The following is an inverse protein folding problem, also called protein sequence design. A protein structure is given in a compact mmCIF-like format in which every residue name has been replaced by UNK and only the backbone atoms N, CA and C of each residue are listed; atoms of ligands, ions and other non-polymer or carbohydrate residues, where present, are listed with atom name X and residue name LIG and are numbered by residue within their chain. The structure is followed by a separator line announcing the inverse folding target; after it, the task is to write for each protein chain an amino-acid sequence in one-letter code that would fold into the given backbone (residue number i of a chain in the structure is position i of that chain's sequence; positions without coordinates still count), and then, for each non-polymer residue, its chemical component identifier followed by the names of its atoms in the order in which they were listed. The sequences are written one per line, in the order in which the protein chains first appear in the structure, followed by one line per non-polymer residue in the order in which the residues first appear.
data_IF_560051072331
#
_entry.id   IF_560051072331
#
_cell.length_a   1.000
_cell.length_b   1.000
_cell.length_c   1.000
_cell.angle_alpha   90.00
_cell.angle_beta   90.00
_cell.angle_gamma   90.00
#
_symmetry.space_group_name_H-M   'P 1'
#
loop_
_entity.id
_entity.type
_entity.pdbx_description
1 polymer ?
#
# COMPACT_ATOMS: atom_id res chain seq x y z
N UNK A 1 -15.78 -2.54 -6.54
CA UNK A 1 -16.32 -3.88 -5.99
C UNK A 1 -15.47 -4.92 -5.31
N UNK A 2 -14.67 -4.94 -4.56
CA UNK A 2 -13.83 -5.88 -4.26
C UNK A 2 -14.10 -7.55 -3.63
N UNK A 3 -14.28 -8.16 -4.87
CA UNK A 3 -14.87 -9.47 -4.75
C UNK A 3 -14.47 -10.42 -3.65
N UNK A 4 -13.41 -10.26 -3.43
CA UNK A 4 -12.52 -10.93 -1.91
C UNK A 4 -11.34 -10.33 -1.76
N UNK A 5 -11.10 -10.42 -0.49
CA UNK A 5 -10.37 -9.75 0.25
C UNK A 5 -9.02 -10.94 1.09
N UNK A 6 -8.33 -10.56 1.32
CA UNK A 6 -7.03 -11.40 1.53
C UNK A 6 -6.98 -10.91 3.20
N UNK A 7 -7.26 -12.16 3.99
CA UNK A 7 -7.04 -11.82 5.61
C UNK A 7 -5.46 -12.38 6.14
N UNK A 8 -4.41 -12.13 6.72
CA UNK A 8 -3.57 -12.72 7.88
C UNK A 8 -4.02 -13.07 8.92
N UNK A 9 -4.25 -14.53 9.74
CA UNK A 9 -4.59 -14.90 10.94
C UNK A 9 -3.35 -14.73 11.89
N UNK A 10 -3.83 -14.09 12.50
CA UNK A 10 -2.76 -13.50 13.60
C UNK A 10 -2.71 -14.86 15.04
N UNK A 11 -1.47 -15.14 15.45
CA UNK A 11 -1.93 -15.44 16.61
C UNK A 11 0.01 -15.54 17.52
N UNK A 12 -0.30 -15.07 18.89
CA UNK A 12 1.27 -14.78 19.52
C UNK A 12 2.25 -14.26 18.73
N UNK A 13 1.67 -12.50 18.22
CA UNK A 13 1.88 -11.61 17.27
C UNK A 13 2.51 -12.44 16.04
N UNK A 14 2.27 -13.48 15.48
CA UNK A 14 2.94 -13.90 14.35
C UNK A 14 2.19 -14.09 13.46
N UNK A 15 2.39 -13.82 12.09
CA UNK A 15 1.03 -14.84 10.98
C UNK A 15 1.38 -16.00 10.95
N UNK A 16 -0.01 -17.01 11.94
CA UNK A 16 0.22 -18.33 11.21
C UNK A 16 -0.59 -19.43 9.98
N UNK A 17 -1.58 -18.53 9.58
CA UNK A 17 -1.83 -18.72 7.93
C UNK A 17 -2.61 -17.51 7.24
N UNK A 18 -3.20 -17.34 6.04
CA UNK A 18 -3.45 -16.53 4.93
C UNK A 18 -4.63 -16.83 4.62
N UNK A 19 -5.64 -16.45 4.86
CA UNK A 19 -7.24 -16.77 3.82
C UNK A 19 -7.60 -15.55 3.27
N UNK A 20 -8.45 -16.30 2.15
CA UNK A 20 -8.88 -15.12 1.56
C UNK A 20 -10.86 -15.70 2.13
N UNK A 21 -11.59 -14.53 2.00
CA UNK A 21 -12.83 -14.11 2.61
C UNK A 21 -12.99 -12.83 2.45
N UNK A 22 -14.95 -12.93 2.09
CA UNK A 22 -15.75 -11.34 1.75
C UNK A 22 -15.32 -10.34 3.44
N UNK A 23 -15.89 -10.93 4.29
CA UNK A 23 -15.96 -10.04 5.53
C UNK A 23 -14.94 -10.19 6.71
N UNK A 24 -14.81 -9.09 7.45
CA UNK A 24 -14.09 -8.78 8.64
C UNK A 24 -14.69 -10.41 9.57
N UNK A 25 -15.79 -10.38 9.69
CA UNK A 25 -16.58 -10.86 11.00
C UNK A 25 -16.67 -13.07 10.87
N UNK A 26 -16.23 -13.18 9.67
CA UNK A 26 -16.07 -14.59 9.14
C UNK A 26 -14.43 -14.63 8.73
N UNK A 27 -13.89 -14.24 8.92
CA UNK A 27 -12.22 -14.02 8.68
C UNK A 27 -11.72 -14.88 10.21
N UNK A 28 -12.55 -13.57 11.27
CA UNK A 28 -12.04 -13.10 12.31
C UNK A 28 -12.76 -14.69 13.26
N UNK A 29 -13.45 -14.99 12.72
CA UNK A 29 -14.15 -16.49 13.47
C UNK A 29 -13.80 -17.37 13.13
N UNK A 30 -13.16 -17.36 11.69
CA UNK A 30 -11.98 -18.26 11.38
C UNK A 30 -11.12 -18.95 12.14
N UNK A 31 -10.03 -17.01 12.66
CA UNK A 31 -8.72 -17.24 13.09
C UNK A 31 -8.77 -18.06 14.63
N UNK A 32 -9.95 -17.57 14.82
CA UNK A 32 -10.56 -17.87 16.18
C UNK A 32 -10.53 -19.14 16.86
N UNK A 33 -11.28 -19.72 15.56
CA UNK A 33 -11.69 -21.25 15.54
C UNK A 33 -10.48 -22.08 15.42
N UNK A 34 -9.73 -21.60 14.17
CA UNK A 34 -7.94 -22.28 13.75
C UNK A 34 -7.52 -22.61 14.90
N UNK A 35 -6.88 -21.28 15.55
CA UNK A 35 -5.62 -20.57 16.09
C UNK A 35 -6.16 -20.81 17.63
N UNK A 36 -7.27 -20.37 17.78
CA UNK A 36 -7.27 -20.39 19.26
C UNK A 36 -8.09 -18.61 19.53
N UNK A 37 -8.71 -18.78 20.78
CA UNK A 37 -10.02 -17.27 21.28
C UNK A 37 -8.78 -16.38 21.13
N UNK A 38 -7.82 -16.07 21.62
CA UNK A 38 -7.09 -14.76 21.19
C UNK A 38 -6.19 -14.80 19.98
N UNK A 39 -6.78 -15.54 18.76
CA UNK A 39 -6.38 -15.20 17.31
C UNK A 39 -7.07 -14.24 16.84
N UNK A 40 -6.51 -13.61 15.72
CA UNK A 40 -7.23 -12.24 15.33
C UNK A 40 -7.14 -12.66 13.57
N UNK A 41 -7.90 -11.87 12.75
CA UNK A 41 -7.40 -11.59 11.34
C UNK A 41 -7.80 -10.51 11.57
N UNK A 42 -6.34 -9.98 10.25
CA UNK A 42 -5.84 -8.56 9.48
C UNK A 42 -5.85 -8.90 8.37
N UNK A 43 -7.11 -7.46 7.89
CA UNK A 43 -6.66 -7.30 6.32
C UNK A 43 -5.14 -6.97 5.67
N UNK A 44 -4.93 -8.12 4.79
CA UNK A 44 -3.61 -7.61 4.05
C UNK A 44 -3.66 -7.65 2.30
N UNK A 45 -4.70 -7.28 2.06
CA UNK A 45 -4.94 -7.23 0.71
C UNK A 45 -3.75 -6.24 -0.14
N UNK A 46 -3.90 -5.39 0.47
CA UNK A 46 -2.73 -4.30 -0.03
C UNK A 46 -0.94 -4.62 1.05
N UNK A 47 -1.28 -5.55 1.67
CA UNK A 47 -0.05 -5.56 2.81
C UNK A 47 0.72 -6.97 2.19
N UNK A 48 2.73 -6.85 1.85
CA UNK A 48 3.03 -8.35 0.96
C UNK A 48 3.62 -8.63 2.02
N UNK A 49 2.82 -9.26 2.94
CA UNK A 49 3.20 -10.18 4.58
C UNK A 49 2.28 -11.16 4.27
N UNK A 50 3.16 -12.52 4.69
CA UNK A 50 3.25 -14.03 4.78
C UNK A 50 3.21 -14.69 6.17
N UNK A 51 3.14 -15.87 5.85
CA UNK A 51 3.33 -16.87 7.24
C UNK A 51 4.69 -16.81 7.43
N UNK A 52 4.76 -16.48 8.82
CA UNK A 52 5.63 -16.48 10.06
C UNK A 52 6.36 -14.81 10.16
N UNK A 53 5.77 -14.08 9.33
CA UNK A 53 5.65 -12.56 9.70
C UNK A 53 5.17 -12.06 11.11
N UNK A 54 5.72 -10.89 11.81
CA UNK A 54 5.36 -10.66 12.57
C UNK A 54 4.49 -9.63 12.92
N UNK A 55 3.39 -9.21 13.74
CA UNK A 55 2.53 -8.74 13.73
C UNK A 55 2.36 -8.18 15.11
N UNK A 56 3.17 -6.69 15.15
CA UNK A 56 2.91 -6.11 17.03
C UNK A 56 2.28 -4.93 16.51
N UNK A 57 1.80 -4.48 17.19
CA UNK A 57 0.92 -2.90 17.10
C UNK A 57 0.73 -2.58 16.20
N UNK A 58 -0.14 -3.08 14.96
CA UNK A 58 -0.73 -3.11 14.25
C UNK A 58 0.19 -2.76 12.84
N UNK A 59 1.16 -3.12 13.57
CA UNK A 59 2.80 -2.83 12.21
C UNK A 59 3.13 -4.47 12.15
N UNK A 60 3.34 -4.75 10.43
CA UNK A 60 4.02 -5.96 9.83
C UNK A 60 5.40 -5.97 10.19
N UNK A 61 6.18 -6.64 10.51
CA UNK A 61 7.67 -7.19 9.76
C UNK A 61 7.83 -8.27 9.65
N UNK A 62 8.77 -8.55 8.36
CA UNK A 62 9.39 -9.49 7.80
C UNK A 62 10.24 -10.25 8.92
N UNK A 63 10.17 -11.96 8.29
CA UNK A 63 11.90 -12.25 9.00
C UNK A 63 13.04 -11.81 9.50
N UNK A 64 13.44 -10.53 9.23
CA UNK A 64 14.54 -9.86 9.04
C UNK A 64 14.31 -8.55 10.41
N UNK A 65 12.83 -8.89 10.64
CA UNK A 65 12.53 -7.12 11.31
C UNK A 65 12.49 -6.41 10.61
N UNK A 66 11.90 -6.00 9.46
CA UNK A 66 11.83 -4.80 8.17
C UNK A 66 10.36 -4.37 8.64
N UNK A 67 9.98 -2.90 8.57
CA UNK A 67 8.51 -2.84 8.23
C UNK A 67 8.11 -3.62 6.84
N UNK A 68 6.88 -3.89 7.07
CA UNK A 68 6.25 -4.90 5.60
C UNK A 68 5.47 -3.29 5.82
N UNK A 69 5.82 -2.24 4.15
CA UNK A 69 5.09 -1.10 4.11
C UNK A 69 3.64 -1.70 3.31
N UNK A 70 2.55 -0.64 3.13
CA UNK A 70 1.63 -1.45 1.83
C UNK A 70 1.69 -0.80 0.33
N UNK A 71 1.40 -1.47 -0.71
CA UNK A 71 1.40 -1.76 -1.83
C UNK A 71 0.64 -0.42 -2.08
N UNK A 72 1.42 0.93 -3.09
CA UNK A 72 0.13 1.87 -3.28
C UNK A 72 -0.77 1.57 -3.87
N UNK A 73 -1.74 2.00 -4.11
CA UNK A 73 -3.40 1.58 -4.58
C UNK A 73 -3.13 2.36 -5.75
N UNK A 74 -3.80 2.06 -6.76
CA UNK A 74 -4.28 2.79 -7.84
C UNK A 74 -4.56 4.46 -8.03
N UNK A 75 -5.54 4.48 -6.93
CA UNK A 75 -5.86 5.87 -6.85
C UNK A 75 -4.92 6.53 -6.10
N UNK A 76 -3.79 6.06 -5.00
CA UNK A 76 -2.68 6.82 -4.86
C UNK A 76 -1.54 7.02 -5.80
N UNK A 77 -1.23 6.33 -6.53
CA UNK A 77 -0.36 6.31 -7.88
C UNK A 77 -1.46 7.16 -8.94
N UNK A 78 -2.44 7.46 -9.31
CA UNK A 78 -2.83 8.48 -10.20
C UNK A 78 -3.08 9.39 -9.98
N UNK A 79 -3.27 10.10 -8.36
CA UNK A 79 -3.07 10.88 -7.60
C UNK A 79 -1.66 11.22 -8.14
N UNK A 80 -0.56 10.81 -7.82
CA UNK A 80 0.85 10.89 -7.42
C UNK A 80 1.68 11.58 -9.42
N UNK A 81 0.43 10.69 -9.98
CA UNK A 81 1.11 10.85 -11.33
C UNK A 81 0.60 12.27 -12.28
N UNK A 82 -0.83 12.19 -11.15
CA UNK A 82 -1.58 13.88 -11.87
C UNK A 82 -0.56 14.93 -11.08
N UNK A 83 -0.06 14.58 -9.99
CA UNK A 83 0.93 16.07 -9.54
C UNK A 83 2.06 16.17 -9.91
N UNK A 84 2.98 14.67 -10.36
CA UNK A 84 4.22 14.61 -11.20
C UNK A 84 3.72 16.02 -12.64
N UNK A 85 2.41 15.19 -13.59
CA UNK A 85 2.34 16.18 -14.64
C UNK A 85 1.85 17.25 -14.50
N UNK A 86 1.47 17.76 -13.49
CA UNK A 86 1.01 19.46 -13.04
C UNK A 86 2.36 20.35 -13.00
N UNK A 87 3.58 19.76 -12.18
CA UNK A 87 4.59 19.79 -12.38
C UNK A 87 5.35 20.25 -13.13
N UNK A 88 5.43 19.04 -14.09
CA UNK A 88 6.09 18.91 -15.79
C UNK A 88 5.60 19.82 -16.59
N UNK A 89 4.23 20.43 -16.40
CA UNK A 89 3.88 20.87 -17.53
C UNK A 89 3.86 22.65 -16.86
N UNK A 90 3.89 22.63 -15.73
CA UNK A 90 4.52 24.73 -15.42
C UNK A 90 6.03 24.66 -15.76
N UNK A 91 6.99 23.31 -15.47
CA UNK A 91 8.41 23.64 -16.06
C UNK A 91 8.63 23.56 -17.55
N UNK A 92 7.68 22.37 -18.04
CA UNK A 92 7.39 23.13 -19.54
C UNK A 92 6.95 24.19 -19.94
N UNK A 93 5.95 25.29 -19.69
CA UNK A 93 5.68 26.21 -19.74
C UNK A 93 7.09 27.30 -19.22
N UNK A 94 7.56 27.37 -17.99
CA UNK A 94 8.60 28.39 -17.54
C UNK A 94 9.82 27.86 -18.77
N UNK A 95 9.76 26.85 -19.13
CA UNK A 95 10.95 26.98 -20.15
C UNK A 95 10.52 27.66 -21.50
N UNK A 96 9.46 26.75 -22.04
CA UNK A 96 9.12 27.56 -23.32
C UNK A 96 8.76 29.28 -23.14
N UNK A 97 8.74 29.77 -22.15
CA UNK A 97 8.77 31.21 -21.55
C UNK A 97 10.21 32.00 -21.58
N UNK A 98 10.58 31.22 -21.18
CA UNK A 98 12.51 31.45 -21.38
C UNK A 98 12.82 31.54 -22.97
N UNK A 99 12.77 30.34 -23.58
CA UNK A 99 12.89 30.83 -24.61
C UNK A 99 12.58 31.55 -25.71
N UNK A 100 11.42 31.72 -25.26
CA UNK A 100 10.50 32.61 -26.29
C UNK A 100 11.28 34.34 -26.07
N UNK A 101 11.37 34.74 -24.72
CA UNK A 101 12.17 36.23 -24.24
C UNK A 101 13.68 36.15 -24.83
N UNK A 102 14.57 34.80 -24.67
CA UNK A 102 15.65 34.90 -25.44
C UNK A 102 15.51 34.67 -27.46
N UNK A 103 14.49 34.88 -27.64
CA UNK A 103 14.42 35.03 -29.04
C UNK A 103 14.11 36.44 -29.48
N UNK A 104 12.98 36.67 -28.68
CA UNK A 104 12.57 38.43 -28.77
C UNK A 104 13.59 39.14 -28.63
N UNK A 105 14.70 39.27 -27.44
CA UNK A 105 15.60 39.95 -27.42
C UNK A 105 17.04 39.55 -28.10
N UNK A 106 16.98 38.72 -29.73
CA UNK A 106 17.52 38.84 -30.60
C UNK A 106 18.85 38.59 -30.54
N UNK A 107 18.65 37.23 -29.10
CA UNK A 107 20.08 36.32 -29.07
C UNK A 107 20.25 34.80 -30.06
N UNK A 108 20.35 35.63 -30.88
CA UNK A 108 21.00 34.46 -32.31
C UNK A 108 21.26 35.26 -33.33
#
# INVERSE_FOLDING_TARGET
MIAQRIWALVSENKVQNTIVCETYPAADMLAKSTLGKDASAVEITQIPTGIGDSYVVGIFKDKQGNVINPLPTAETEVAALKAENATLRNDLSDAVMELSMLIATGGI
#
